data_IF_235548671465
#
_entry.id   IF_235548671465
#
_cell.length_a   1.000
_cell.length_b   1.000
_cell.length_c   1.000
_cell.angle_alpha   90.00
_cell.angle_beta   90.00
_cell.angle_gamma   90.00
#
_symmetry.space_group_name_H-M   'P 1'
#
loop_
_entity.id
_entity.type
_entity.pdbx_description
1 polymer ?
#
# COMPACT_ATOMS: atom_id res chain seq x y z
N UNK A 1 0.94 19.43 -10.72
CA UNK A 1 -0.13 20.29 -10.17
C UNK A 1 -0.68 21.43 -10.61
N UNK A 2 0.19 22.91 -10.45
CA UNK A 2 -0.16 23.92 -10.81
C UNK A 2 -0.69 23.81 -12.41
N UNK A 3 0.07 23.04 -13.30
CA UNK A 3 -0.32 23.21 -14.93
C UNK A 3 -2.09 22.66 -14.96
N UNK A 4 -2.09 21.48 -14.34
CA UNK A 4 -3.55 20.94 -14.18
C UNK A 4 -4.45 21.92 -13.34
N UNK A 5 -4.27 22.40 -12.79
CA UNK A 5 -4.93 23.17 -12.36
C UNK A 5 -5.05 25.10 -12.82
N UNK A 6 -4.21 25.28 -13.19
CA UNK A 6 -4.50 26.41 -14.75
C UNK A 6 -5.08 25.71 -15.58
N UNK A 7 -5.18 24.83 -15.76
CA UNK A 7 -5.73 24.13 -17.25
C UNK A 7 -7.09 23.51 -16.63
N UNK A 8 -7.74 23.43 -15.54
CA UNK A 8 -8.94 23.27 -15.00
C UNK A 8 -9.08 21.69 -15.08
N UNK A 9 -8.14 20.62 -15.23
CA UNK A 9 -8.11 19.67 -15.59
C UNK A 9 -8.41 18.95 -14.05
N UNK A 10 -7.95 20.03 -12.94
CA UNK A 10 -8.14 19.29 -10.92
C UNK A 10 -7.74 20.67 -10.67
N UNK A 11 -7.76 20.51 -9.18
CA UNK A 11 -7.58 21.98 -8.25
C UNK A 11 -6.64 21.52 -7.16
N UNK A 12 -5.70 22.17 -7.73
CA UNK A 12 -4.16 21.97 -7.30
C UNK A 12 -3.97 23.28 -5.91
N UNK A 13 -4.78 24.06 -5.72
CA UNK A 13 -4.60 25.20 -4.43
C UNK A 13 -5.59 24.33 -3.58
N UNK A 14 -4.98 24.34 -2.35
CA UNK A 14 -5.55 23.55 -1.28
C UNK A 14 -6.99 24.27 -0.81
N UNK A 15 -6.42 25.42 -1.08
CA UNK A 15 -8.07 26.50 -0.73
C UNK A 15 -9.67 26.36 -1.21
N UNK A 16 -9.32 25.97 -2.53
CA UNK A 16 -9.99 25.62 -3.52
C UNK A 16 -10.30 24.50 -3.01
N UNK A 17 -10.00 23.35 -2.69
CA UNK A 17 -10.41 21.66 -2.64
C UNK A 17 -11.25 22.19 -1.75
N UNK A 18 -12.69 21.45 -2.36
CA UNK A 18 -14.36 21.45 -1.77
C UNK A 18 -14.43 19.97 -0.80
N UNK A 19 -14.14 19.88 0.39
CA UNK A 19 -14.54 18.46 0.79
C UNK A 19 -15.96 18.26 1.47
N UNK A 20 -16.19 17.08 0.34
CA UNK A 20 -17.62 16.85 0.60
C UNK A 20 -17.36 15.48 1.22
N UNK A 21 -18.80 15.14 1.65
CA UNK A 21 -18.94 13.74 2.64
C UNK A 21 -19.26 13.88 4.21
N UNK A 22 -18.87 13.07 5.06
CA UNK A 22 -19.14 13.09 6.50
C UNK A 22 -17.97 14.11 6.98
N UNK A 23 -18.58 14.91 8.09
CA UNK A 23 -17.08 15.37 8.93
C UNK A 23 -16.17 14.33 9.56
N UNK A 24 -15.41 14.16 9.38
CA UNK A 24 -13.88 12.80 9.59
C UNK A 24 -13.34 13.79 10.88
N UNK A 25 -13.95 14.94 11.19
CA UNK A 25 -12.37 15.78 12.04
C UNK A 25 -12.78 14.90 13.80
N UNK A 26 -13.79 14.20 14.11
CA UNK A 26 -13.26 12.94 15.10
C UNK A 26 -13.12 11.81 15.01
N UNK A 27 -12.87 11.61 13.65
CA UNK A 27 -12.73 9.98 13.06
C UNK A 27 -10.80 9.21 13.85
N UNK A 28 -10.81 8.73 14.96
CA UNK A 28 -9.28 7.57 14.87
C UNK A 28 -9.63 6.84 15.19
N UNK A 29 -9.31 6.47 14.12
CA UNK A 29 -9.38 4.66 14.19
C UNK A 29 -8.16 3.71 14.76
N UNK A 30 -7.53 4.64 15.51
CA UNK A 30 -6.52 4.27 16.34
C UNK A 30 -5.16 3.03 15.93
N UNK A 31 -4.77 3.41 14.43
CA UNK A 31 -3.85 2.84 13.72
C UNK A 31 -2.43 3.44 13.69
N UNK A 32 -2.00 2.11 14.44
CA UNK A 32 -0.25 2.04 14.67
C UNK A 32 0.85 2.07 13.83
N UNK A 33 1.59 3.08 12.87
CA UNK A 33 2.68 2.34 12.21
C UNK A 33 3.56 1.56 13.12
N UNK A 34 4.29 0.43 12.57
CA UNK A 34 5.35 0.20 13.13
C UNK A 34 6.60 -0.15 11.98
N UNK A 35 7.53 -0.33 12.65
CA UNK A 35 8.96 -0.52 11.82
C UNK A 35 9.01 -1.97 11.51
N UNK A 36 9.39 -2.16 9.88
CA UNK A 36 10.14 -3.70 9.63
C UNK A 36 11.47 -3.76 9.21
N UNK A 37 12.29 -4.27 8.91
CA UNK A 37 13.66 -4.47 8.22
C UNK A 37 13.80 -3.67 6.74
N UNK A 38 12.36 -3.68 6.23
CA UNK A 38 12.64 -2.65 4.49
C UNK A 38 12.33 -1.41 5.14
N UNK A 39 11.66 -1.13 5.76
CA UNK A 39 11.46 0.55 6.99
C UNK A 39 12.57 1.00 6.75
N UNK A 40 13.41 0.59 8.29
CA UNK A 40 14.44 0.52 8.75
C UNK A 40 15.71 0.93 7.99
N UNK A 41 15.72 0.07 6.60
CA UNK A 41 16.53 0.57 5.83
C UNK A 41 16.21 1.38 4.54
N UNK A 42 15.08 1.93 4.02
CA UNK A 42 14.65 2.66 3.93
C UNK A 42 14.81 3.91 4.21
N UNK A 43 14.75 4.21 6.15
CA UNK A 43 14.98 5.02 6.77
C UNK A 43 16.36 5.56 6.37
N UNK A 44 17.29 4.57 6.81
CA UNK A 44 18.65 4.78 6.95
C UNK A 44 19.24 4.63 5.50
N UNK A 45 18.41 4.82 4.64
CA UNK A 45 19.42 5.26 2.84
C UNK A 45 18.43 6.80 2.43
N UNK A 46 17.41 6.70 2.99
CA UNK A 46 16.51 7.76 2.32
C UNK A 46 16.59 9.25 3.47
N UNK A 47 16.88 8.87 4.38
CA UNK A 47 16.27 10.10 5.93
C UNK A 47 17.83 10.12 6.71
N UNK A 48 18.58 8.99 7.03
CA UNK A 48 19.34 8.47 7.74
C UNK A 48 21.08 9.35 6.91
N UNK A 49 22.31 8.42 7.39
CA UNK A 49 23.28 8.72 7.29
C UNK A 49 24.00 8.79 5.08
N UNK A 50 23.26 7.49 4.97
CA UNK A 50 23.51 7.27 3.52
C UNK A 50 22.82 8.06 2.63
N UNK A 51 21.69 9.24 3.07
CA UNK A 51 21.31 10.15 1.65
C UNK A 51 22.16 10.73 0.80
N UNK A 52 23.24 10.79 1.30
CA UNK A 52 24.27 11.42 0.39
C UNK A 52 24.32 10.64 -0.83
N UNK A 53 24.25 9.64 -0.76
CA UNK A 53 25.36 8.26 -1.41
C UNK A 53 23.91 7.77 -2.65
N UNK A 54 22.88 8.23 -2.40
CA UNK A 54 21.44 7.56 -3.13
C UNK A 54 21.78 7.57 -4.67
N UNK A 55 22.82 8.59 -5.20
CA UNK A 55 22.95 8.47 -6.84
C UNK A 55 23.82 7.24 -6.67
N UNK A 56 24.55 6.89 -5.82
CA UNK A 56 25.10 5.71 -6.51
C UNK A 56 24.86 4.18 -5.88
N UNK A 57 23.55 3.92 -4.81
CA UNK A 57 23.01 3.21 -4.53
C UNK A 57 21.98 2.92 -5.63
N UNK A 58 20.89 4.04 -6.05
CA UNK A 58 19.71 4.26 -6.64
C UNK A 58 19.58 4.83 -8.29
N UNK A 59 20.96 5.09 -8.47
CA UNK A 59 20.85 5.45 -10.19
C UNK A 59 22.06 4.73 -10.76
N UNK A 60 22.82 3.64 -10.73
CA UNK A 60 23.59 2.61 -11.40
C UNK A 60 22.88 1.59 -10.57
N UNK A 61 23.46 0.57 -11.97
CA UNK A 61 23.27 -1.31 -11.42
C UNK A 61 23.35 -1.88 -10.07
N UNK A 62 23.86 -0.98 -9.55
CA UNK A 62 23.93 -1.54 -7.68
C UNK A 62 22.63 -1.45 -7.18
N UNK A 63 21.45 -0.86 -7.78
CA UNK A 63 20.10 -0.63 -7.43
C UNK A 63 19.80 -2.23 -7.38
N UNK A 64 20.38 -3.22 -8.31
CA UNK A 64 19.70 -4.57 -8.64
C UNK A 64 19.78 -5.36 -7.46
N UNK A 65 20.96 -4.96 -6.58
CA UNK A 65 21.28 -5.67 -5.86
C UNK A 65 19.90 -5.39 -4.34
N UNK A 66 19.68 -3.81 -4.18
CA UNK A 66 18.28 -3.72 -3.46
C UNK A 66 16.87 -4.24 -3.74
N UNK A 67 16.70 -4.34 -4.94
CA UNK A 67 15.36 -5.17 -5.68
C UNK A 67 16.00 -6.96 -5.62
N UNK A 68 16.83 -7.50 -5.76
CA UNK A 68 16.62 -8.65 -5.24
C UNK A 68 17.09 -9.27 -3.75
N UNK A 69 17.08 -8.17 -2.90
CA UNK A 69 16.89 -7.97 -1.39
C UNK A 69 15.35 -7.91 -1.16
N UNK A 70 14.62 -6.74 -1.82
CA UNK A 70 13.58 -6.53 -1.69
C UNK A 70 12.50 -7.80 -1.95
N UNK A 71 12.83 -8.72 -3.35
CA UNK A 71 12.16 -10.10 -3.65
C UNK A 71 12.33 -10.57 -2.37
N UNK A 72 13.87 -10.99 -2.20
CA UNK A 72 13.98 -12.00 -1.06
C UNK A 72 13.33 -11.90 0.03
N UNK A 73 13.40 -10.41 0.94
CA UNK A 73 12.83 -10.12 1.74
C UNK A 73 11.34 -10.50 1.98
N UNK A 74 10.63 -10.04 0.78
CA UNK A 74 9.17 -10.16 1.05
C UNK A 74 8.49 -11.73 0.32
N UNK A 75 8.68 -12.02 -0.55
CA UNK A 75 8.55 -12.94 -1.07
C UNK A 75 8.95 -14.14 -0.42
N UNK A 76 10.41 -14.52 0.15
CA UNK A 76 10.91 -15.95 1.01
C UNK A 76 11.04 -15.72 2.02
N UNK A 77 11.26 -14.64 2.35
CA UNK A 77 11.81 -14.88 4.04
C UNK A 77 10.08 -14.49 4.46
N UNK A 78 9.35 -12.63 4.37
CA UNK A 78 8.00 -12.32 5.28
C UNK A 78 6.54 -13.13 4.86
N UNK A 79 6.66 -12.89 3.52
CA UNK A 79 5.33 -13.95 3.28
C UNK A 79 5.32 -15.16 3.89
N UNK A 80 6.32 -16.38 3.35
CA UNK A 80 6.06 -17.65 4.31
C UNK A 80 5.94 -17.58 5.32
N UNK A 81 6.59 -16.72 6.31
CA UNK A 81 6.70 -16.88 7.58
C UNK A 81 5.73 -16.04 8.48
N UNK A 82 5.29 -14.68 7.91
CA UNK A 82 4.64 -13.75 8.63
C UNK A 82 3.09 -13.77 7.88
N UNK A 83 2.94 -13.02 6.92
CA UNK A 83 2.06 -12.00 5.99
C UNK A 83 1.44 -12.91 5.61
N UNK A 84 1.66 -14.23 5.33
CA UNK A 84 0.48 -15.46 4.73
C UNK A 84 -0.72 -15.68 5.81
N UNK A 85 0.21 -16.02 7.23
CA UNK A 85 -1.24 -16.15 8.09
C UNK A 85 -2.13 -14.81 8.30
N UNK A 86 -1.52 -13.63 7.82
CA UNK A 86 -2.32 -12.71 8.50
C UNK A 86 -3.04 -12.64 7.49
N UNK A 87 -2.83 -12.78 6.40
CA UNK A 87 -3.75 -11.92 4.99
C UNK A 87 -4.70 -13.12 4.83
N UNK A 88 -4.36 -14.78 5.20
CA UNK A 88 -5.25 -15.67 4.95
C UNK A 88 -6.62 -15.67 6.73
N UNK A 89 -6.17 -15.10 7.62
CA UNK A 89 -6.93 -14.67 8.72
C UNK A 89 -7.92 -13.59 8.20
N UNK A 90 -7.35 -12.62 7.38
CA UNK A 90 -8.17 -11.70 7.25
C UNK A 90 -9.10 -11.89 6.01
N UNK A 91 -8.54 -12.59 5.30
CA UNK A 91 -9.85 -13.45 3.64
C UNK A 91 -10.57 -13.69 4.88
N UNK A 92 -10.46 -14.98 5.78
CA UNK A 92 -11.50 -15.88 6.49
C UNK A 92 -12.60 -15.39 7.27
N UNK A 93 -12.05 -13.99 7.84
CA UNK A 93 -12.52 -13.47 9.00
C UNK A 93 -13.22 -12.31 8.47
N UNK A 94 -13.33 -11.58 7.73
CA UNK A 94 -13.70 -10.05 7.47
C UNK A 94 -14.52 -10.32 6.30
N UNK A 95 -15.51 -9.32 6.40
CA UNK A 95 -16.58 -9.04 5.68
C UNK A 95 -15.99 -8.88 3.78
N UNK A 96 -15.03 -8.14 3.38
CA UNK A 96 -14.25 -7.36 2.71
C UNK A 96 -13.45 -9.10 2.29
N UNK A 97 -13.08 -9.89 3.34
CA UNK A 97 -12.00 -11.33 2.85
C UNK A 97 -12.76 -12.18 2.36
N UNK A 98 -14.49 -12.48 2.78
CA UNK A 98 -15.30 -13.20 2.20
C UNK A 98 -15.93 -12.73 0.79
N UNK A 99 -15.81 -11.66 0.76
CA UNK A 99 -16.43 -11.29 -0.77
C UNK A 99 -15.28 -11.22 -1.87
N UNK A 100 -14.19 -11.46 -1.33
CA UNK A 100 -12.40 -11.58 -2.39
C UNK A 100 -13.05 -13.14 -2.41
N UNK A 101 -12.98 -13.96 -1.66
CA UNK A 101 -12.82 -15.26 -1.84
C UNK A 101 -14.32 -15.78 -3.01
N UNK A 102 -15.24 -15.08 -2.63
CA UNK A 102 -16.39 -15.07 -3.35
C UNK A 102 -16.32 -15.14 -4.82
N UNK A 103 -15.54 -14.27 -4.87
CA UNK A 103 -15.04 -13.77 -6.40
C UNK A 103 -14.08 -14.79 -6.59
N UNK A 104 -13.24 -15.32 -6.17
CA UNK A 104 -12.43 -15.98 -6.56
C UNK A 104 -13.20 -17.36 -7.20
N UNK A 105 -13.81 -18.07 -5.99
CA UNK A 105 -14.57 -18.90 -6.39
C UNK A 105 -15.83 -19.02 -7.48
N UNK A 106 -15.98 -17.72 -7.63
CA UNK A 106 -17.60 -17.64 -8.46
C UNK A 106 -18.76 -17.64 -8.38
N UNK A 107 -18.67 -17.64 -6.92
CA UNK A 107 -19.92 -18.17 -5.99
C UNK A 107 -20.55 -16.65 -6.59
N UNK A 108 -20.17 -15.67 -6.56
CA UNK A 108 -20.81 -13.95 -6.34
C UNK A 108 -21.88 -14.32 -7.59
N UNK A 109 -21.08 -15.06 -9.10
CA UNK A 109 -22.27 -15.19 -10.06
C UNK A 109 -22.96 -16.06 -9.95
N UNK A 110 -22.64 -17.16 -9.28
CA UNK A 110 -24.46 -18.12 -8.89
C UNK A 110 -25.27 -17.46 -8.33
N UNK A 111 -24.90 -16.68 -7.52
CA UNK A 111 -25.97 -15.44 -6.28
C UNK A 111 -26.86 -14.69 -7.53
N UNK A 112 -26.48 -14.24 -8.37
CA UNK A 112 -26.71 -13.21 -9.07
C UNK A 112 -27.85 -14.19 -10.25
N UNK A 113 -27.61 -14.79 -10.51
CA UNK A 113 -27.91 -15.71 -12.01
C UNK A 113 -29.72 -16.24 -10.94
N UNK A 114 -29.62 -16.71 -9.67
CA UNK A 114 -30.53 -17.17 -9.04
C UNK A 114 -31.19 -16.34 -8.58
N UNK A 115 -30.72 -15.21 -8.52
CA UNK A 115 -31.19 -13.84 -8.08
C UNK A 115 -32.56 -12.86 -9.04
N UNK A 116 -31.93 -13.54 -10.37
CA UNK A 116 -33.20 -12.46 -11.42
C UNK A 116 -33.81 -14.30 -12.06
#
# INVERSE_FOLDING_TARGET
INVAHNDKLGVGDPREIKIVGDDISKESWGFQVGDNGASMIGDLMWFGPLKGMQKLFFHTPLVNVFIMGSEAYHDYYRWPLKDRKVFENWKATTHWGKLFRDYETGEVWKRLEQAA
#
